data_IF_661164358142
#
_entry.id   IF_661164358142
#
_cell.length_a   1.000
_cell.length_b   1.000
_cell.length_c   1.000
_cell.angle_alpha   90.00
_cell.angle_beta   90.00
_cell.angle_gamma   90.00
#
_symmetry.space_group_name_H-M   'P 1'
#
loop_
_entity.id
_entity.type
_entity.pdbx_description
1 polymer ?
#
# COMPACT_ATOMS: atom_id res chain seq x y z
N UNK A 1 -30.86 -3.73 11.10
CA UNK A 1 -29.70 -4.00 10.31
C UNK A 1 -28.89 -2.71 10.45
N UNK A 2 -28.23 -2.18 11.39
CA UNK A 2 -27.09 -1.07 11.32
C UNK A 2 -25.89 -1.70 12.29
N UNK A 3 -25.43 -2.54 12.13
CA UNK A 3 -24.06 -3.25 13.18
C UNK A 3 -22.95 -2.51 12.05
N UNK A 4 -21.89 -2.09 12.58
CA UNK A 4 -20.29 -1.93 11.94
C UNK A 4 -20.10 -3.35 10.79
N UNK A 5 -20.39 -4.44 12.13
CA UNK A 5 -20.17 -5.71 11.32
C UNK A 5 -20.87 -6.16 10.44
N UNK A 6 -22.49 -5.82 10.35
CA UNK A 6 -23.35 -6.20 9.13
C UNK A 6 -22.83 -5.57 8.17
N UNK A 7 -22.31 -4.12 7.77
CA UNK A 7 -21.72 -3.01 7.36
C UNK A 7 -20.13 -3.88 6.39
N UNK A 8 -19.58 -4.30 7.06
CA UNK A 8 -18.25 -4.92 6.87
C UNK A 8 -18.40 -6.57 5.98
N UNK A 9 -19.73 -7.28 6.54
CA UNK A 9 -20.15 -8.44 6.24
C UNK A 9 -20.65 -8.71 4.48
N UNK A 10 -20.94 -6.83 4.34
CA UNK A 10 -21.64 -6.97 3.21
C UNK A 10 -20.83 -6.26 1.72
N UNK A 11 -19.66 -6.07 2.25
CA UNK A 11 -18.19 -5.26 1.43
C UNK A 11 -17.74 -6.52 0.74
N UNK A 12 -16.98 -6.27 -0.68
CA UNK A 12 -16.61 -7.15 -1.54
C UNK A 12 -15.18 -7.45 -0.99
N UNK A 13 -14.64 -8.37 -1.53
CA UNK A 13 -13.54 -8.99 -1.38
C UNK A 13 -12.20 -8.10 -1.30
N UNK A 14 -12.08 -7.45 -2.18
CA UNK A 14 -11.14 -5.76 -2.28
C UNK A 14 -11.03 -5.35 -0.92
N UNK A 15 -12.21 -4.59 -0.74
CA UNK A 15 -12.51 -4.19 0.44
C UNK A 15 -12.18 -4.52 1.88
N UNK A 16 -12.28 -6.03 1.74
CA UNK A 16 -12.10 -6.87 3.16
C UNK A 16 -10.60 -7.18 3.27
N UNK A 17 -10.20 -7.36 2.16
CA UNK A 17 -8.70 -7.27 1.66
C UNK A 17 -7.64 -6.53 2.19
N UNK A 18 -8.10 -5.11 1.70
CA UNK A 18 -7.53 -3.56 2.09
C UNK A 18 -7.57 -3.43 3.60
N UNK A 19 -8.65 -3.77 4.56
CA UNK A 19 -9.15 -3.30 5.86
C UNK A 19 -8.11 -4.39 6.19
N UNK A 20 -7.98 -5.43 5.99
CA UNK A 20 -7.04 -6.46 6.72
C UNK A 20 -5.20 -6.14 6.78
N UNK A 21 -5.34 -5.46 5.58
CA UNK A 21 -3.77 -5.50 4.71
C UNK A 21 -3.73 -3.73 5.88
N UNK A 22 -4.36 -3.10 6.39
CA UNK A 22 -4.16 -1.59 7.11
C UNK A 22 -4.07 -2.30 8.81
N UNK A 23 -5.12 -3.47 8.99
CA UNK A 23 -4.29 -3.63 10.06
C UNK A 23 -3.25 -4.35 10.57
N UNK A 24 -3.04 -5.55 9.70
CA UNK A 24 -1.85 -5.61 9.29
C UNK A 24 -0.49 -4.83 9.58
N UNK A 25 -0.50 -3.68 8.85
CA UNK A 25 0.22 -2.33 8.50
C UNK A 25 0.93 -1.73 10.11
N UNK A 26 -0.71 -1.70 10.76
CA UNK A 26 -0.68 -1.22 12.23
C UNK A 26 -0.17 -2.03 13.28
N UNK A 27 -0.05 -3.24 12.86
CA UNK A 27 0.29 -4.38 14.12
C UNK A 27 2.08 -4.53 13.90
N UNK A 28 2.49 -4.48 12.55
CA UNK A 28 3.87 -4.54 12.13
C UNK A 28 4.38 -3.32 13.06
N UNK A 29 3.84 -1.86 12.56
CA UNK A 29 3.99 -0.45 13.00
C UNK A 29 4.33 -0.38 14.92
N UNK A 30 3.03 -0.75 14.86
CA UNK A 30 3.59 -1.14 16.44
C UNK A 30 4.82 -2.01 17.32
N UNK A 31 4.85 -3.08 16.22
CA UNK A 31 6.31 -3.94 16.26
C UNK A 31 7.60 -3.33 16.83
N UNK A 32 7.55 -2.70 15.55
CA UNK A 32 8.80 -2.13 15.52
C UNK A 32 9.29 -0.65 15.95
N UNK A 33 7.94 0.15 16.04
CA UNK A 33 7.96 1.48 16.93
C UNK A 33 7.75 1.32 18.34
N UNK A 34 7.12 0.47 18.98
CA UNK A 34 6.79 0.51 20.05
C UNK A 34 5.36 0.56 20.33
N UNK A 35 5.14 1.95 18.97
CA UNK A 35 4.08 2.66 19.30
C UNK A 35 3.01 2.97 17.88
N UNK A 36 1.86 2.97 18.57
CA UNK A 36 0.75 3.34 16.71
C UNK A 36 1.06 4.79 16.21
N UNK A 37 0.25 4.95 15.23
CA UNK A 37 0.20 6.69 14.77
C UNK A 37 -0.30 7.51 16.23
N UNK A 38 -0.58 6.82 17.30
CA UNK A 38 -0.87 7.88 17.81
C UNK A 38 0.23 8.55 18.83
N UNK A 39 1.21 7.67 18.47
CA UNK A 39 3.06 8.30 18.99
C UNK A 39 2.98 9.85 19.23
N UNK A 40 3.36 10.64 20.15
CA UNK A 40 3.93 12.13 20.59
C UNK A 40 5.69 12.30 20.59
N UNK A 41 6.06 11.66 19.71
CA UNK A 41 7.42 11.33 19.96
C UNK A 41 7.44 12.52 18.51
N UNK A 42 7.03 12.61 17.60
CA UNK A 42 7.05 13.13 16.01
C UNK A 42 6.67 14.50 16.29
N UNK A 43 7.55 15.31 15.36
CA UNK A 43 6.50 16.79 14.96
C UNK A 43 6.09 16.64 14.23
N UNK A 44 4.60 17.56 13.43
CA UNK A 44 3.88 17.74 12.31
C UNK A 44 4.91 17.80 11.10
N UNK A 45 5.91 18.44 10.88
CA UNK A 45 6.95 18.57 10.18
C UNK A 45 7.76 17.24 9.69
N UNK A 46 8.05 16.06 10.50
CA UNK A 46 8.50 15.05 10.96
C UNK A 46 7.97 13.92 10.25
N UNK A 47 6.52 13.71 10.46
CA UNK A 47 5.46 13.37 10.07
C UNK A 47 5.13 13.87 8.29
N UNK A 48 5.06 15.04 7.87
CA UNK A 48 5.17 15.64 6.54
C UNK A 48 6.32 15.16 5.94
N UNK A 49 7.60 14.93 6.76
CA UNK A 49 9.00 14.32 5.74
C UNK A 49 9.03 12.68 5.55
N UNK A 50 8.34 12.15 6.60
CA UNK A 50 8.24 10.83 6.51
C UNK A 50 6.64 10.41 5.93
N UNK A 51 6.04 11.04 5.26
CA UNK A 51 4.82 10.69 4.38
C UNK A 51 5.29 11.07 2.88
N UNK A 52 6.16 11.86 2.61
CA UNK A 52 7.00 12.32 1.75
C UNK A 52 7.90 11.13 0.91
N UNK A 53 8.77 10.93 1.81
CA UNK A 53 9.65 10.01 1.95
C UNK A 53 9.11 8.48 1.52
N UNK A 54 7.99 7.85 1.86
CA UNK A 54 7.18 6.73 1.65
C UNK A 54 6.32 6.81 0.64
N UNK A 55 5.99 8.57 -0.15
CA UNK A 55 5.67 9.07 -1.54
C UNK A 55 6.44 8.35 -2.35
N UNK A 56 7.90 8.95 -2.44
CA UNK A 56 8.97 8.58 -3.40
C UNK A 56 9.52 7.09 -3.28
N UNK A 57 9.29 6.48 -2.62
CA UNK A 57 9.62 4.97 -2.49
C UNK A 57 8.52 4.13 -3.14
N UNK A 58 6.93 4.53 -3.23
CA UNK A 58 6.30 4.37 -4.29
C UNK A 58 6.06 4.85 -5.51
N UNK A 59 7.14 6.01 -5.80
CA UNK A 59 6.90 6.37 -7.18
C UNK A 59 8.11 5.83 -7.85
N UNK A 60 9.05 5.11 -7.10
CA UNK A 60 10.05 4.03 -7.41
C UNK A 60 9.52 2.71 -7.99
N UNK A 61 8.69 2.30 -7.19
CA UNK A 61 8.24 1.27 -7.63
C UNK A 61 7.79 0.87 -8.89
N UNK A 62 6.22 2.58 -9.24
CA UNK A 62 5.51 2.15 -10.34
C UNK A 62 6.40 2.52 -11.49
N UNK A 63 7.61 3.44 -11.29
CA UNK A 63 8.80 3.46 -12.19
C UNK A 63 9.26 1.94 -12.88
N UNK A 64 9.68 1.22 -12.02
CA UNK A 64 9.91 -0.19 -12.49
C UNK A 64 8.98 -1.23 -12.82
N UNK A 65 7.95 -0.86 -12.30
CA UNK A 65 6.48 -1.79 -12.89
C UNK A 65 6.45 -1.80 -14.01
N UNK A 66 6.33 -0.13 -14.56
CA UNK A 66 6.20 0.16 -15.56
C UNK A 66 7.19 -0.21 -16.83
N UNK A 67 8.57 -0.25 -16.41
CA UNK A 67 9.56 -0.48 -17.14
C UNK A 67 9.78 -2.66 -17.51
N UNK A 68 9.01 -2.79 -16.77
CA UNK A 68 9.00 -4.61 -16.63
C UNK A 68 7.64 -4.62 -17.73
N UNK A 69 6.73 -3.82 -17.47
CA UNK A 69 5.46 -3.95 -18.29
C UNK A 69 5.73 -3.96 -19.55
N UNK A 70 6.63 -2.33 -20.21
CA UNK A 70 6.90 -2.28 -21.38
C UNK A 70 7.72 -3.46 -22.12
N UNK A 71 8.92 -3.53 -20.96
CA UNK A 71 9.72 -4.89 -21.69
C UNK A 71 9.06 -6.11 -21.50
N UNK A 72 8.10 -6.43 -20.92
CA UNK A 72 7.22 -7.66 -21.58
C UNK A 72 6.50 -7.79 -22.49
N UNK A 73 5.76 -6.19 -22.80
CA UNK A 73 4.81 -6.52 -24.02
C UNK A 73 5.94 -6.18 -25.39
N UNK A 74 7.08 -5.75 -24.92
CA UNK A 74 7.99 -5.77 -26.68
C UNK A 74 8.40 -6.91 -26.45
N UNK A 75 8.53 -7.90 -25.58
CA UNK A 75 9.01 -9.46 -26.33
C UNK A 75 7.78 -10.14 -26.62
N UNK A 76 6.54 -10.18 -26.30
CA UNK A 76 5.54 -10.39 -26.84
C UNK A 76 5.18 -10.59 -28.28
N UNK A 77 5.53 -9.25 -28.40
CA UNK A 77 5.35 -8.34 -30.14
C UNK A 77 6.77 -9.22 -31.12
N UNK A 78 7.93 -9.50 -30.66
CA UNK A 78 8.71 -9.97 -31.61
C UNK A 78 8.75 -11.43 -31.61
N UNK A 79 7.95 -12.22 -30.46
CA UNK A 79 7.19 -13.45 -30.82
C UNK A 79 5.99 -14.06 -31.85
N UNK A 80 5.57 -13.13 -32.44
CA UNK A 80 4.29 -13.19 -33.03
C UNK A 80 4.64 -12.93 -34.47
N UNK A 81 5.86 -11.84 -34.69
CA UNK A 81 5.87 -11.86 -36.19
C UNK A 81 6.98 -12.71 -36.60
N UNK A 82 7.28 -13.87 -35.85
CA UNK A 82 8.60 -15.23 -36.36
C UNK A 82 7.62 -16.82 -36.56
#
# INVERSE_FOLDING_TARGET
MNSLEDRFCECDSVVKSTVMDFIGRSEVGRKKYGATMDRSDLTPVQWLQHAKEELMDMLLYMGKLQFELERIEKHSKDHTYS
#
